data_IF_024353110220
#
_entry.id   IF_024353110220
#
_cell.length_a   1.000
_cell.length_b   1.000
_cell.length_c   1.000
_cell.angle_alpha   90.00
_cell.angle_beta   90.00
_cell.angle_gamma   90.00
#
_symmetry.space_group_name_H-M   'P 1'
#
loop_
_entity.id
_entity.type
_entity.pdbx_description
1 polymer ?
#
# COMPACT_ATOMS: atom_id res chain seq x y z
N UNK A 1 21.43 13.46 7.73
CA UNK A 1 22.29 12.34 8.26
C UNK A 1 21.60 10.94 7.06
N UNK A 2 22.65 10.81 6.79
CA UNK A 2 22.70 9.10 5.62
C UNK A 2 23.06 8.11 6.32
N UNK A 3 22.41 7.37 7.30
CA UNK A 3 22.59 5.60 7.43
C UNK A 3 23.22 5.61 6.41
N UNK A 4 24.78 5.11 7.02
CA UNK A 4 25.29 3.73 6.39
C UNK A 4 24.48 2.75 5.80
N UNK A 5 24.17 2.22 4.45
CA UNK A 5 24.03 1.20 4.17
C UNK A 5 22.77 1.24 2.98
N UNK A 6 22.01 2.36 2.46
CA UNK A 6 21.33 2.37 1.50
C UNK A 6 21.62 3.74 0.47
N UNK A 7 22.69 4.01 -0.10
CA UNK A 7 22.57 4.91 -0.80
C UNK A 7 21.99 4.45 -2.49
N UNK A 8 20.92 5.14 -2.52
CA UNK A 8 20.90 5.26 -4.07
C UNK A 8 21.77 5.09 -4.90
N UNK A 9 22.09 3.96 -5.56
CA UNK A 9 22.69 3.38 -7.07
C UNK A 9 22.24 4.34 -7.95
N UNK A 10 22.82 5.63 -8.19
CA UNK A 10 22.60 5.95 -9.07
C UNK A 10 23.79 5.61 -10.29
N UNK A 11 23.71 5.59 -10.98
CA UNK A 11 24.40 4.79 -12.50
C UNK A 11 24.80 6.49 -13.70
N UNK A 12 25.80 7.42 -13.25
CA UNK A 12 25.66 8.42 -13.53
C UNK A 12 26.25 8.16 -15.59
N UNK A 13 26.50 7.23 -15.98
CA UNK A 13 26.92 7.00 -17.29
C UNK A 13 25.67 6.90 -17.93
N UNK A 14 24.19 6.49 -17.41
CA UNK A 14 23.02 6.46 -18.09
C UNK A 14 22.22 7.66 -17.63
N UNK A 15 22.52 8.70 -17.33
CA UNK A 15 21.98 9.75 -17.47
C UNK A 15 21.53 10.46 -18.83
N UNK A 16 22.30 10.42 -19.84
CA UNK A 16 21.87 10.78 -20.97
C UNK A 16 20.51 10.22 -21.49
N UNK A 17 20.58 8.58 -21.21
CA UNK A 17 19.18 7.82 -21.29
C UNK A 17 17.70 8.37 -20.91
N UNK A 18 18.29 8.59 -19.39
CA UNK A 18 17.59 8.92 -17.99
C UNK A 18 16.48 10.61 -18.85
N UNK A 19 17.31 11.62 -19.66
CA UNK A 19 16.90 12.43 -20.26
C UNK A 19 15.91 11.70 -20.96
N UNK A 20 15.98 11.07 -22.26
CA UNK A 20 15.16 10.66 -23.43
C UNK A 20 14.34 10.45 -22.38
N UNK A 21 13.96 9.50 -21.72
CA UNK A 21 13.03 8.78 -20.78
C UNK A 21 12.29 9.46 -19.88
N UNK A 22 12.89 10.67 -19.58
CA UNK A 22 12.24 12.25 -18.81
C UNK A 22 11.51 12.66 -19.98
N UNK A 23 11.98 12.99 -21.03
CA UNK A 23 11.15 13.71 -22.26
C UNK A 23 9.74 12.81 -22.85
N UNK A 24 9.92 11.68 -22.85
CA UNK A 24 8.65 10.96 -22.88
C UNK A 24 7.49 11.33 -22.03
N UNK A 25 7.92 10.74 -20.72
CA UNK A 25 7.28 10.68 -19.56
C UNK A 25 6.47 12.19 -19.43
N UNK A 26 7.47 13.11 -19.66
CA UNK A 26 6.88 14.61 -19.56
C UNK A 26 6.13 15.04 -20.57
N UNK A 27 6.57 14.33 -22.17
CA UNK A 27 5.42 14.89 -22.74
C UNK A 27 4.24 13.70 -22.69
N UNK A 28 4.64 12.50 -22.24
CA UNK A 28 3.15 12.01 -21.74
C UNK A 28 2.10 12.83 -20.73
N UNK A 29 2.60 13.59 -19.73
CA UNK A 29 2.44 14.32 -18.37
C UNK A 29 1.64 15.97 -19.19
N UNK A 30 2.33 16.24 -19.65
CA UNK A 30 1.81 17.70 -20.78
C UNK A 30 0.52 17.41 -21.41
N UNK A 31 0.61 16.09 -22.28
CA UNK A 31 -1.08 15.67 -22.93
C UNK A 31 -2.15 15.36 -21.74
N UNK A 32 -2.04 14.76 -20.58
CA UNK A 32 -2.86 14.90 -19.57
C UNK A 32 -3.00 16.44 -18.87
N UNK A 33 -2.10 16.71 -19.02
CA UNK A 33 -2.26 18.62 -18.57
C UNK A 33 -3.10 19.03 -19.74
N UNK A 34 -2.84 19.00 -20.97
CA UNK A 34 -3.64 19.46 -21.78
C UNK A 34 -4.91 19.09 -22.15
N UNK A 35 -5.56 18.22 -21.17
CA UNK A 35 -6.86 17.70 -22.19
C UNK A 35 -6.94 16.52 -23.08
N UNK A 36 -5.73 16.31 -23.86
CA UNK A 36 -5.44 15.28 -24.49
C UNK A 36 -5.92 14.19 -23.81
N UNK A 37 -5.11 14.03 -23.40
CA UNK A 37 -5.41 12.31 -22.68
C UNK A 37 -6.06 12.62 -21.12
N UNK A 38 -7.45 11.90 -21.21
CA UNK A 38 -8.54 12.39 -20.71
C UNK A 38 -7.96 11.60 -19.26
N UNK A 39 -8.43 11.88 -18.13
CA UNK A 39 -8.66 11.43 -17.01
C UNK A 39 -10.18 11.23 -16.40
N UNK A 40 -10.46 9.59 -15.81
CA UNK A 40 -12.01 9.94 -15.83
C UNK A 40 -12.18 9.88 -14.00
N UNK A 41 -13.27 10.63 -13.51
CA UNK A 41 -13.63 10.44 -12.32
C UNK A 41 -14.85 9.81 -11.87
N UNK A 42 -15.10 8.68 -10.92
CA UNK A 42 -16.64 8.15 -10.91
C UNK A 42 -17.45 8.15 -9.61
N UNK A 43 -18.36 7.35 -10.08
CA UNK A 43 -19.50 8.18 -8.80
C UNK A 43 -19.38 7.51 -7.56
N UNK A 44 -18.31 6.72 -7.71
CA UNK A 44 -17.68 5.80 -6.38
C UNK A 44 -16.54 6.48 -5.49
N UNK A 45 -16.06 6.54 -4.34
CA UNK A 45 -15.17 6.59 -3.77
C UNK A 45 -13.84 5.87 -4.17
N UNK A 46 -12.78 6.60 -4.97
CA UNK A 46 -11.85 6.19 -5.68
C UNK A 46 -10.29 6.51 -4.86
N UNK A 47 -9.75 5.81 -4.09
CA UNK A 47 -8.41 5.85 -3.51
C UNK A 47 -7.21 4.99 -4.12
N UNK A 48 -6.48 6.16 -4.46
CA UNK A 48 -5.17 5.56 -5.41
C UNK A 48 -3.70 5.69 -4.20
N UNK A 49 -3.35 4.24 -3.91
CA UNK A 49 -1.89 4.44 -3.13
C UNK A 49 -1.18 4.09 -4.29
N UNK A 50 0.32 4.47 -4.00
CA UNK A 50 1.43 4.28 -4.90
C UNK A 50 2.53 5.24 -4.89
N UNK A 51 3.53 4.97 -5.56
CA UNK A 51 4.74 5.63 -5.57
C UNK A 51 5.13 6.03 -6.86
N UNK A 52 6.25 6.61 -6.78
CA UNK A 52 6.83 7.04 -8.50
C UNK A 52 8.36 6.90 -8.52
N UNK A 53 8.72 5.78 -7.74
CA UNK A 53 10.10 5.35 -7.58
C UNK A 53 9.85 3.54 -7.92
N UNK A 54 10.64 2.68 -8.52
CA UNK A 54 11.01 1.57 -8.76
C UNK A 54 11.01 1.01 -7.32
N UNK A 55 10.92 -0.11 -6.73
CA UNK A 55 10.95 -0.94 -5.71
C UNK A 55 9.81 -0.98 -4.63
N UNK A 56 10.60 -1.88 -3.52
CA UNK A 56 9.17 -1.83 -2.56
C UNK A 56 8.94 -0.74 -1.36
N UNK A 57 8.55 0.37 -2.15
CA UNK A 57 7.70 1.14 -0.90
C UNK A 57 6.73 1.29 -0.05
N UNK A 58 6.56 -0.08 0.39
CA UNK A 58 5.56 -0.77 1.12
C UNK A 58 3.97 -0.48 1.35
N UNK A 59 3.28 -0.52 -0.60
CA UNK A 59 2.50 -0.21 -1.03
C UNK A 59 1.49 -1.34 -0.46
N UNK A 60 2.09 -2.29 -0.51
CA UNK A 60 0.66 -3.25 -0.34
C UNK A 60 0.11 -3.01 1.43
N UNK A 61 1.41 -2.98 1.99
CA UNK A 61 0.66 -3.05 3.73
C UNK A 61 0.26 -1.85 3.94
N UNK A 62 0.44 -0.93 3.19
CA UNK A 62 -0.81 0.65 3.37
C UNK A 62 -1.96 0.05 2.63
N UNK A 63 -1.97 -0.50 1.36
CA UNK A 63 -3.59 -1.21 1.28
C UNK A 63 -4.28 -2.28 2.06
N UNK A 64 -3.01 -2.75 2.85
CA UNK A 64 -4.21 -3.44 3.70
C UNK A 64 -4.13 -2.89 5.18
N UNK A 65 -3.74 -1.82 5.56
CA UNK A 65 -3.88 -0.63 6.10
C UNK A 65 -5.67 -0.18 6.04
N UNK A 66 -5.60 0.34 4.94
CA UNK A 66 -6.85 0.81 4.47
C UNK A 66 -8.20 -0.18 4.40
N UNK A 67 -7.24 -1.08 3.93
CA UNK A 67 -8.76 -2.37 3.81
C UNK A 67 -8.93 -2.33 5.20
N UNK A 68 -8.30 -2.78 6.58
CA UNK A 68 -8.41 -3.26 7.78
C UNK A 68 -9.09 -1.92 8.39
N UNK A 69 -8.79 -0.48 7.51
CA UNK A 69 -10.11 0.62 8.92
C UNK A 69 -10.96 0.52 7.85
N UNK A 70 -11.44 0.07 7.04
CA UNK A 70 -12.83 0.22 6.03
C UNK A 70 -13.80 -0.78 6.33
N UNK A 71 -13.06 -2.45 6.17
CA UNK A 71 -13.87 -3.69 5.91
C UNK A 71 -14.86 -3.78 6.41
N UNK A 72 -14.83 -3.04 8.12
CA UNK A 72 -16.41 -3.86 9.26
C UNK A 72 -17.49 -2.78 8.59
N UNK A 73 -17.21 -1.76 8.16
CA UNK A 73 -18.23 -0.63 8.07
C UNK A 73 -18.78 -0.64 6.52
N UNK A 74 -17.74 -0.79 5.53
CA UNK A 74 -17.77 -0.64 4.18
C UNK A 74 -17.71 -2.30 3.02
N UNK A 75 -17.93 -2.23 1.85
CA UNK A 75 -17.71 -2.99 0.91
C UNK A 75 -17.22 -2.36 0.13
N UNK A 76 -15.51 -3.30 0.71
CA UNK A 76 -14.27 -2.69 0.02
C UNK A 76 -14.01 -3.37 -1.40
N UNK A 77 -13.43 -2.84 -2.16
CA UNK A 77 -12.98 -3.19 -3.30
C UNK A 77 -11.54 -2.81 -3.40
N UNK A 78 -10.16 -3.90 -3.38
CA UNK A 78 -9.16 -3.68 -4.21
C UNK A 78 -9.09 -3.96 -6.00
N UNK A 79 -8.52 -3.24 -6.70
CA UNK A 79 -8.01 -2.98 -7.73
C UNK A 79 -6.54 -3.11 -8.24
N UNK A 80 -5.95 -3.89 -8.29
CA UNK A 80 -4.76 -3.84 -8.97
C UNK A 80 -4.67 -4.16 -10.18
N UNK A 81 -3.34 -4.26 -10.77
CA UNK A 81 -2.90 -4.57 -12.29
C UNK A 81 -2.72 -6.14 -12.18
N UNK A 82 -2.32 -6.66 -11.59
CA UNK A 82 -1.93 -7.69 -11.40
C UNK A 82 -0.59 -8.38 -11.91
N UNK A 83 0.59 -7.64 -11.09
CA UNK A 83 1.99 -7.95 -11.44
C UNK A 83 2.29 -9.43 -12.10
N UNK A 84 2.83 -9.79 -13.24
CA UNK A 84 3.63 -11.25 -13.45
C UNK A 84 2.58 -12.51 -13.49
N UNK A 85 1.38 -11.63 -13.83
CA UNK A 85 -0.42 -13.08 -13.38
C UNK A 85 -0.38 -13.47 -15.56
N UNK A 86 -0.89 -14.44 -15.86
CA UNK A 86 -0.98 -15.34 -17.11
C UNK A 86 -2.18 -14.49 -17.73
N UNK A 87 -2.95 -14.11 -16.83
CA UNK A 87 -4.86 -13.67 -17.16
C UNK A 87 -4.29 -12.29 -18.05
N UNK A 88 -4.75 -11.81 -18.62
CA UNK A 88 -4.78 -10.93 -19.27
C UNK A 88 -6.02 -9.65 -19.62
N UNK A 89 -7.08 -10.50 -19.33
CA UNK A 89 -8.18 -9.38 -19.10
C UNK A 89 -8.51 -9.17 -17.63
N UNK A 90 -9.76 -8.58 -16.98
CA UNK A 90 -10.40 -8.05 -16.30
C UNK A 90 -10.51 -9.93 -15.25
N UNK A 91 -9.98 -9.36 -13.85
CA UNK A 91 -10.58 -11.15 -13.08
C UNK A 91 -10.97 -10.40 -11.87
N UNK A 92 -12.20 -11.01 -11.26
CA UNK A 92 -12.57 -11.12 -10.35
C UNK A 92 -11.89 -12.17 -9.52
N UNK A 93 -11.47 -11.93 -8.03
CA UNK A 93 -10.50 -13.18 -7.67
C UNK A 93 -11.39 -13.73 -6.65
N UNK A 94 -12.19 -15.03 -6.39
CA UNK A 94 -12.65 -15.58 -5.73
C UNK A 94 -11.27 -16.63 -4.65
N UNK A 95 -12.03 -17.48 -4.17
CA UNK A 95 -11.07 -17.88 -2.91
C UNK A 95 -10.62 -19.20 -3.56
N UNK A 96 -10.37 -19.61 -4.60
CA UNK A 96 -9.53 -20.99 -5.46
C UNK A 96 -8.89 -20.08 -6.59
N UNK A 97 -9.00 -19.05 -6.77
CA UNK A 97 -7.62 -18.07 -7.89
C UNK A 97 -6.25 -18.20 -6.98
N UNK A 98 -5.55 -18.38 -8.11
CA UNK A 98 -3.99 -18.62 -8.04
C UNK A 98 -3.16 -17.34 -8.02
N UNK A 99 -2.31 -17.23 -7.61
CA UNK A 99 -1.31 -16.64 -7.97
C UNK A 99 -0.55 -16.25 -9.58
N UNK A 100 -0.71 -17.12 -10.14
CA UNK A 100 -0.49 -17.45 -11.16
C UNK A 100 -1.86 -16.32 -12.33
N UNK A 101 -3.04 -16.25 -11.53
CA UNK A 101 -3.88 -15.56 -12.18
C UNK A 101 -4.22 -14.41 -11.90
N UNK A 102 -3.73 -13.82 -10.81
CA UNK A 102 -4.26 -12.51 -10.09
C UNK A 102 -2.92 -11.83 -9.85
N UNK A 103 -2.05 -12.71 -9.95
CA UNK A 103 -0.57 -11.88 -9.17
C UNK A 103 -0.53 -12.18 -7.91
N UNK A 104 0.69 -12.02 -6.97
CA UNK A 104 1.22 -12.10 -5.92
C UNK A 104 0.42 -11.00 -5.05
N UNK A 105 0.82 -9.67 -5.11
CA UNK A 105 0.02 -8.78 -4.52
C UNK A 105 -1.20 -9.09 -4.46
N UNK A 106 -2.27 -9.36 -5.29
CA UNK A 106 -3.64 -9.28 -4.69
C UNK A 106 -3.74 -10.80 -4.41
N UNK A 107 -3.55 -11.79 -4.74
CA UNK A 107 -3.70 -13.22 -4.07
C UNK A 107 -3.30 -13.00 -2.69
N UNK A 108 -2.11 -12.06 -1.85
CA UNK A 108 -2.06 -12.17 -0.57
C UNK A 108 -3.03 -11.11 -0.07
N UNK A 109 -3.32 -10.32 -0.88
CA UNK A 109 -4.46 -9.92 -0.03
C UNK A 109 -5.57 -10.59 0.20
N UNK A 110 -6.19 -11.00 -0.81
CA UNK A 110 -7.33 -12.26 -0.73
C UNK A 110 -7.43 -13.12 -0.03
N UNK A 111 -6.05 -13.72 0.50
CA UNK A 111 -6.03 -14.41 1.21
C UNK A 111 -5.97 -13.69 3.03
N UNK A 112 -5.35 -12.75 2.70
CA UNK A 112 -5.55 -12.11 4.38
C UNK A 112 -7.13 -11.27 4.73
N UNK A 113 -7.87 -11.09 3.74
CA UNK A 113 -8.98 -10.28 3.43
C UNK A 113 -9.93 -11.28 2.77
N UNK A 114 -10.66 -12.38 3.03
CA UNK A 114 -11.65 -13.05 2.29
C UNK A 114 -12.82 -12.12 2.11
N UNK A 115 -13.13 -11.44 2.89
CA UNK A 115 -14.62 -10.99 2.84
C UNK A 115 -14.59 -9.78 2.04
N UNK A 116 -13.50 -9.57 1.09
CA UNK A 116 -13.41 -8.20 0.47
C UNK A 116 -13.25 -8.74 -1.14
N UNK A 117 -13.72 -7.60 -1.90
CA UNK A 117 -13.33 -7.68 -3.50
C UNK A 117 -12.50 -7.80 -3.90
N UNK A 118 -11.37 -8.28 -4.31
CA UNK A 118 -9.85 -8.27 -5.13
C UNK A 118 -10.20 -8.66 -6.46
N UNK A 119 -9.82 -7.33 -7.72
CA UNK A 119 -10.02 -7.28 -8.92
C UNK A 119 -8.88 -7.21 -9.50
N UNK A 120 -8.70 -7.78 -10.61
CA UNK A 120 -7.47 -7.22 -11.51
C UNK A 120 -7.72 -6.87 -12.94
N UNK A 121 -7.08 -5.64 -13.65
CA UNK A 121 -6.92 -5.40 -14.54
C UNK A 121 -5.56 -4.53 -14.66
N UNK A 122 -5.25 -4.43 -15.93
CA UNK A 122 -4.73 -3.68 -16.50
C UNK A 122 -5.07 -2.38 -16.99
N UNK A 123 -6.42 -2.45 -17.46
CA UNK A 123 -7.13 -1.02 -17.67
C UNK A 123 -7.97 -0.56 -16.40
N UNK A 124 -7.49 0.23 -15.33
CA UNK A 124 -8.15 0.24 -14.13
C UNK A 124 -9.35 1.19 -14.44
N UNK A 125 -9.31 1.98 -15.46
CA UNK A 125 -11.09 2.55 -15.48
C UNK A 125 -11.96 1.11 -16.10
N UNK A 126 -11.69 0.38 -16.82
CA UNK A 126 -12.75 -0.58 -17.33
C UNK A 126 -12.40 -2.27 -15.54
N UNK A 127 -11.63 -1.42 -15.11
CA UNK A 127 -11.78 -2.53 -14.04
C UNK A 127 -12.88 -1.64 -13.06
N UNK A 128 -12.82 -0.60 -13.05
CA UNK A 128 -13.55 0.46 -11.87
C UNK A 128 -14.97 0.17 -12.64
N UNK A 129 -15.03 -0.21 -14.13
CA UNK A 129 -16.74 -0.15 -14.20
C UNK A 129 -17.37 -1.51 -14.40
N UNK A 130 -16.37 -2.76 -14.54
CA UNK A 130 -16.68 -4.18 -13.94
C UNK A 130 -17.05 -4.03 -12.51
N UNK A 131 -16.06 -3.67 -11.75
CA UNK A 131 -16.97 -3.42 -10.31
C UNK A 131 -18.56 -2.97 -9.74
N UNK A 132 -17.97 -2.16 -10.33
CA UNK A 132 -19.70 -0.72 -10.20
C UNK A 132 -21.18 -1.59 -11.18
N UNK A 133 -21.03 -2.34 -12.10
CA UNK A 133 -22.03 -2.90 -13.11
C UNK A 133 -22.13 -4.36 -13.01
N UNK A 134 -21.28 -5.21 -12.24
CA UNK A 134 -21.22 -6.71 -11.97
C UNK A 134 -22.27 -6.71 -10.45
N UNK A 135 -23.34 -7.86 -11.02
CA UNK A 135 -24.80 -8.40 -9.98
C UNK A 135 -23.93 -8.70 -9.24
N UNK A 136 -22.41 -9.32 -8.72
CA UNK A 136 -21.83 -9.96 -7.65
C UNK A 136 -21.58 -8.42 -6.96
N UNK A 137 -21.05 -7.47 -7.17
CA UNK A 137 -19.72 -6.41 -6.72
C UNK A 137 -20.37 -5.27 -6.88
N UNK A 138 -21.98 -5.07 -7.36
CA UNK A 138 -22.81 -3.99 -7.16
C UNK A 138 -22.87 -2.87 -6.08
N UNK A 139 -22.61 -3.52 -4.93
CA UNK A 139 -22.91 -3.05 -3.46
C UNK A 139 -21.22 -2.54 -2.75
N UNK A 140 -20.48 -2.76 -3.71
CA UNK A 140 -19.10 -1.82 -3.20
C UNK A 140 -19.49 -0.24 -2.82
N UNK A 141 -19.03 0.02 -1.87
CA UNK A 141 -18.75 1.32 -1.17
C UNK A 141 -17.58 2.29 -1.90
N UNK A 142 -16.81 1.46 -1.61
CA UNK A 142 -15.30 2.05 -2.02
C UNK A 142 -14.29 0.99 -2.91
N UNK A 143 -13.50 1.74 -3.69
CA UNK A 143 -12.31 1.50 -4.23
C UNK A 143 -10.99 1.44 -3.81
N UNK A 144 -10.06 1.04 -3.87
CA UNK A 144 -8.73 1.16 -3.36
C UNK A 144 -7.96 0.58 -4.68
N UNK A 145 -7.18 1.54 -5.42
CA UNK A 145 -6.22 1.29 -6.22
C UNK A 145 -4.91 1.15 -5.92
N UNK A 146 -4.80 -0.02 -6.15
CA UNK A 146 -3.18 -0.30 -5.66
C UNK A 146 -2.27 -0.25 -7.04
N UNK A 147 -1.13 0.18 -6.63
CA UNK A 147 -0.13 0.69 -7.79
C UNK A 147 -0.60 1.87 -9.04
N UNK A 148 -1.39 2.27 -8.43
CA UNK A 148 -2.01 3.03 -9.79
C UNK A 148 -1.52 4.62 -9.91
N UNK A 149 -0.50 4.95 -9.47
CA UNK A 149 -0.38 6.40 -8.95
C UNK A 149 0.17 6.98 -10.46
N UNK A 150 0.79 6.26 -11.72
CA UNK A 150 1.28 6.42 -13.09
C UNK A 150 0.16 6.19 -13.46
N UNK A 151 -1.19 5.73 -13.14
CA UNK A 151 -2.04 5.30 -14.05
C UNK A 151 -3.40 6.91 -14.64
N UNK A 152 -2.85 7.89 -14.93
CA UNK A 152 -3.48 8.56 -14.38
C UNK A 152 -4.87 9.13 -15.43
N UNK A 153 -5.64 7.94 -16.49
CA UNK A 153 -6.97 7.77 -16.75
C UNK A 153 -7.99 7.57 -15.94
N UNK A 154 -7.31 7.15 -14.97
CA UNK A 154 -8.51 7.47 -13.93
C UNK A 154 -7.99 8.75 -12.81
N UNK A 155 -8.97 9.18 -12.28
CA UNK A 155 -9.25 10.47 -11.26
C UNK A 155 -9.47 10.24 -10.47
N UNK A 156 -8.73 9.75 -9.12
CA UNK A 156 -9.13 8.93 -7.77
C UNK A 156 -9.81 10.51 -6.96
N UNK A 157 -10.40 10.06 -5.89
CA UNK A 157 -10.99 11.74 -5.14
C UNK A 157 -9.82 11.64 -3.75
N UNK A 158 -8.87 10.99 -3.72
CA UNK A 158 -7.75 10.35 -2.76
C UNK A 158 -6.44 9.98 -3.51
N UNK A 159 -5.42 10.72 -3.32
CA UNK A 159 -4.20 10.05 -4.32
C UNK A 159 -2.94 9.81 -3.08
N UNK A 160 -2.48 9.41 -3.01
CA UNK A 160 -1.94 8.89 -1.33
C UNK A 160 -0.34 8.57 -2.14
N UNK A 161 0.54 9.21 -1.99
CA UNK A 161 1.89 8.92 -2.66
C UNK A 161 3.06 8.32 -1.46
N UNK A 162 3.17 7.13 -1.31
CA UNK A 162 4.23 6.53 -1.15
C UNK A 162 5.58 6.95 -0.89
N UNK A 163 6.61 7.42 -0.39
CA UNK A 163 7.93 7.61 -0.12
C UNK A 163 8.60 6.92 0.71
N UNK A 164 9.75 6.02 0.37
CA UNK A 164 10.51 5.12 1.24
C UNK A 164 11.43 6.18 2.14
N UNK A 165 11.52 6.29 3.31
CA UNK A 165 12.35 7.00 4.30
C UNK A 165 14.11 6.47 3.56
N UNK A 166 14.34 5.21 3.10
CA UNK A 166 15.94 5.33 2.96
C UNK A 166 15.91 5.75 1.16
N UNK A 167 14.78 5.80 0.52
CA UNK A 167 15.11 6.44 -1.24
C UNK A 167 14.35 7.43 -1.42
N UNK A 168 14.59 8.78 -0.42
CA UNK A 168 13.89 9.70 -0.46
C UNK A 168 14.01 10.61 -2.16
N UNK A 169 12.79 10.73 -2.48
CA UNK A 169 12.63 11.26 -4.46
C UNK A 169 13.15 12.20 -4.64
N UNK A 170 13.63 13.31 -3.68
CA UNK A 170 15.04 14.67 -3.67
C UNK A 170 16.49 14.11 -4.38
N UNK A 171 16.64 12.99 -3.61
CA UNK A 171 17.76 12.24 -4.21
C UNK A 171 18.33 11.40 -5.58
N UNK A 172 17.30 11.01 -5.88
CA UNK A 172 17.09 10.18 -7.01
C UNK A 172 16.71 10.60 -8.58
N UNK A 173 17.29 10.07 -9.65
CA UNK A 173 17.37 10.15 -10.83
C UNK A 173 16.57 9.39 -11.48
N UNK A 174 15.83 9.67 -12.07
CA UNK A 174 14.96 9.05 -13.78
C UNK A 174 15.72 7.81 -13.96
N UNK A 175 14.78 6.94 -14.31
CA UNK A 175 15.38 5.74 -14.98
C UNK A 175 15.89 6.09 -16.28
N UNK A 176 16.94 5.44 -16.69
CA UNK A 176 17.42 3.96 -15.85
C UNK A 176 18.87 4.45 -15.38
N UNK A 177 19.10 5.86 -15.12
CA UNK A 177 19.69 6.36 -14.12
C UNK A 177 19.90 6.08 -12.55
N UNK A 178 18.58 6.40 -12.34
CA UNK A 178 17.78 6.10 -10.61
C UNK A 178 17.11 5.38 -10.70
N UNK A 179 15.71 5.43 -9.75
CA UNK A 179 15.11 4.76 -9.38
C UNK A 179 13.31 5.56 -10.06
N UNK A 180 13.52 6.53 -9.88
CA UNK A 180 12.45 7.22 -10.47
C UNK A 180 11.67 7.21 -11.91
N UNK A 181 10.49 6.70 -12.00
CA UNK A 181 9.21 6.38 -12.76
C UNK A 181 8.83 7.51 -13.64
N UNK A 182 9.05 8.26 -12.93
CA UNK A 182 8.29 10.13 -13.21
C UNK A 182 9.58 11.23 -12.38
N UNK A 183 9.07 12.38 -13.47
CA UNK A 183 9.51 13.19 -12.44
C UNK A 183 8.93 13.23 -11.25
N UNK A 184 9.79 14.49 -10.21
CA UNK A 184 9.69 14.49 -8.62
C UNK A 184 8.66 15.48 -8.86
N UNK A 185 7.81 16.85 -9.63
CA UNK A 185 7.16 17.04 -10.10
C UNK A 185 6.02 16.55 -9.47
N UNK A 186 5.77 15.27 -10.12
CA UNK A 186 4.83 14.33 -10.06
C UNK A 186 4.20 14.18 -8.60
N UNK A 187 4.68 14.55 -7.44
CA UNK A 187 4.43 14.45 -6.10
C UNK A 187 2.98 15.40 -5.67
N UNK A 188 3.14 16.41 -7.13
CA UNK A 188 1.97 17.75 -6.69
C UNK A 188 0.62 16.93 -7.36
N UNK A 189 0.24 15.21 -7.71
CA UNK A 189 -0.80 15.26 -7.54
C UNK A 189 -1.28 14.19 -6.37
N UNK A 190 -0.26 14.27 -5.74
CA UNK A 190 -1.05 13.67 -4.06
C UNK A 190 -1.93 14.41 -3.24
N UNK A 191 -2.83 14.10 -3.00
CA UNK A 191 -3.50 15.11 -1.75
C UNK A 191 -2.93 14.30 -0.13
N UNK A 192 -2.19 13.18 -0.40
CA UNK A 192 -1.41 12.99 1.12
C UNK A 192 -0.30 12.17 1.00
N UNK A 193 0.51 12.60 1.33
CA UNK A 193 1.84 11.66 1.17
C UNK A 193 2.84 11.37 2.48
N UNK A 194 3.01 9.94 2.15
CA UNK A 194 3.97 9.11 3.59
C UNK A 194 5.18 8.82 3.52
N UNK A 195 5.55 9.42 4.21
CA UNK A 195 7.21 9.25 4.21
C UNK A 195 7.41 7.34 5.05
N UNK A 196 7.48 6.91 4.32
CA UNK A 196 7.55 4.93 5.28
C UNK A 196 8.70 4.40 5.37
N UNK A 197 8.12 3.72 6.42
CA UNK A 197 9.63 2.71 6.65
C UNK A 197 10.81 3.57 7.70
N UNK A 198 9.93 4.59 8.01
CA UNK A 198 10.97 5.60 8.72
C UNK A 198 11.32 4.67 10.47
N UNK A 199 12.66 5.19 10.76
CA UNK A 199 13.08 4.70 11.63
C UNK A 199 12.33 4.73 13.18
N UNK A 200 11.97 4.14 13.83
CA UNK A 200 11.46 3.85 15.57
C UNK A 200 11.41 5.20 16.15
N UNK A 201 13.08 5.39 15.78
CA UNK A 201 14.10 6.51 17.20
C UNK A 201 14.30 7.94 16.52
N UNK A 202 13.34 8.25 15.18
CA UNK A 202 13.56 9.37 14.21
C UNK A 202 13.31 10.63 15.17
N UNK A 203 14.17 11.36 15.20
CA UNK A 203 14.23 12.83 16.04
C UNK A 203 13.25 13.94 15.03
N UNK A 204 12.85 14.58 16.60
CA UNK A 204 12.18 15.49 16.04
C UNK A 204 12.88 16.75 14.70
N UNK A 205 14.01 16.71 14.83
CA UNK A 205 14.63 17.55 14.19
C UNK A 205 14.76 16.88 12.50
N UNK A 206 15.24 15.76 12.30
CA UNK A 206 14.86 14.35 10.95
C UNK A 206 13.43 15.15 10.47
N UNK A 207 12.14 14.58 11.26
CA UNK A 207 11.15 15.36 10.70
C UNK A 207 10.81 16.45 9.74
N UNK A 208 11.53 17.74 10.53
CA UNK A 208 11.61 19.07 10.01
C UNK A 208 12.11 19.01 8.69
N UNK A 209 13.82 18.64 8.67
CA UNK A 209 14.00 18.34 7.83
C UNK A 209 13.81 17.68 6.64
N UNK A 210 13.21 16.87 6.72
CA UNK A 210 12.08 16.06 5.98
C UNK A 210 10.87 16.63 4.93
N UNK A 211 10.01 17.34 6.24
CA UNK A 211 9.41 18.31 5.76
C UNK A 211 9.86 19.26 4.68
N UNK A 212 10.77 19.85 4.94
CA UNK A 212 11.23 21.13 4.22
C UNK A 212 12.20 20.70 3.02
N UNK A 213 12.64 19.35 2.48
CA UNK A 213 13.26 18.51 1.77
C UNK A 213 12.23 18.45 0.54
N UNK A 214 11.17 18.00 1.14
CA UNK A 214 10.47 17.61 0.58
C UNK A 214 9.22 19.02 -0.55
N UNK A 215 9.14 19.58 0.65
CA UNK A 215 8.52 21.08 -0.37
C UNK A 215 7.43 20.85 -0.82
N UNK A 216 6.48 20.61 0.14
CA UNK A 216 5.04 19.79 -0.13
C UNK A 216 4.36 21.16 -0.22
N UNK A 217 2.88 21.28 -1.09
CA UNK A 217 2.25 22.16 -1.21
C UNK A 217 1.12 22.47 -0.11
N UNK A 218 0.54 23.16 -0.10
CA UNK A 218 -0.31 23.49 0.99
C UNK A 218 -2.01 22.20 1.26
N UNK A 219 -2.09 22.21 0.23
CA UNK A 219 -3.24 21.23 0.09
C UNK A 219 -3.20 19.86 0.28
N UNK A 220 -1.56 19.70 0.84
CA UNK A 220 -1.03 17.64 0.76
C UNK A 220 -1.11 17.75 2.30
N UNK A 221 -1.06 16.39 2.89
CA UNK A 221 -1.18 16.09 3.58
C UNK A 221 0.14 15.38 4.04
N UNK A 222 1.33 15.64 5.11
CA UNK A 222 2.24 14.70 5.13
C UNK A 222 2.16 13.79 6.50
N UNK A 223 2.11 12.54 6.35
CA UNK A 223 2.32 11.67 7.27
C UNK A 223 3.70 10.97 7.44
N UNK A 224 4.04 10.31 8.74
CA UNK A 224 5.29 9.38 8.35
C UNK A 224 4.33 8.12 9.65
N UNK A 225 5.35 6.63 8.84
CA UNK A 225 4.96 5.68 8.94
C UNK A 225 5.93 4.94 9.29
N UNK A 226 6.32 3.92 10.33
CA UNK A 226 6.65 2.99 10.35
C UNK A 226 6.60 1.27 10.09
N UNK A 227 7.45 0.19 10.16
CA UNK A 227 6.97 -1.41 10.31
C UNK A 227 6.70 -1.86 11.61
N UNK A 228 6.00 -2.25 12.11
CA UNK A 228 5.99 -2.80 12.59
C UNK A 228 5.32 -4.93 12.99
N UNK A 229 5.81 -5.76 13.47
CA UNK A 229 5.41 -6.65 13.61
C UNK A 229 4.28 -7.62 14.17
N UNK A 230 3.33 -8.48 13.67
CA UNK A 230 2.65 -8.80 14.66
C UNK A 230 3.63 -10.44 15.28
N UNK A 231 2.32 -11.22 15.71
CA UNK A 231 2.43 -12.63 15.77
C UNK A 231 3.24 -13.25 14.68
N UNK A 232 4.09 -14.10 14.86
CA UNK A 232 4.69 -15.52 13.94
C UNK A 232 3.10 -16.10 13.95
N UNK A 233 2.72 -16.27 12.28
CA UNK A 233 1.77 -17.43 11.77
C UNK A 233 2.63 -18.95 11.22
N UNK A 234 2.09 -19.60 11.56
CA UNK A 234 2.83 -21.16 11.47
C UNK A 234 2.34 -20.90 9.49
N UNK A 235 2.90 -21.55 8.87
CA UNK A 235 3.16 -21.32 7.15
C UNK A 235 1.96 -22.39 6.93
N UNK A 236 2.58 -23.82 7.56
CA UNK A 236 1.71 -25.08 7.42
C UNK A 236 0.36 -25.33 8.40
N UNK A 237 0.28 -24.47 9.22
CA UNK A 237 -0.60 -25.01 9.99
C UNK A 237 -1.51 -23.13 11.39
N UNK A 238 -1.96 -23.37 12.08
CA UNK A 238 -2.86 -22.68 12.22
C UNK A 238 -2.48 -22.06 13.54
N UNK A 239 -1.11 -22.17 14.31
CA UNK A 239 -0.29 -21.64 14.92
C UNK A 239 0.16 -20.42 15.14
N UNK A 240 0.46 -19.48 15.99
CA UNK A 240 0.74 -18.11 16.61
C UNK A 240 2.01 -18.09 17.52
N UNK A 241 2.99 -17.35 17.36
CA UNK A 241 3.84 -17.23 18.41
C UNK A 241 4.28 -16.06 18.64
N UNK A 242 4.25 -15.68 19.53
CA UNK A 242 4.74 -14.05 19.58
C UNK A 242 6.59 -13.93 19.39
N UNK A 243 6.63 -12.67 18.67
CA UNK A 243 8.20 -13.17 18.70
C UNK A 243 9.65 -12.88 20.28
N UNK A 244 8.65 -11.90 21.46
CA UNK A 244 9.58 -12.02 22.59
C UNK A 244 9.08 -13.72 23.44
N UNK A 245 8.18 -14.43 22.69
CA UNK A 245 8.33 -15.91 23.48
C UNK A 245 9.20 -16.73 23.12
N UNK A 246 10.33 -16.53 22.53
CA UNK A 246 11.14 -17.45 21.34
C UNK A 246 12.08 -17.21 22.31
N UNK A 247 13.05 -18.85 22.70
CA UNK A 247 14.18 -18.25 23.55
C UNK A 247 15.21 -17.57 22.73
N UNK A 248 16.01 -16.98 23.86
CA UNK A 248 17.01 -16.34 23.43
C UNK A 248 18.09 -17.41 23.30
N UNK A 249 19.00 -16.99 22.17
CA UNK A 249 19.56 -17.73 21.35
C UNK A 249 19.13 -18.71 20.74
N UNK A 250 17.88 -18.45 20.20
CA UNK A 250 17.25 -19.30 19.39
C UNK A 250 17.79 -19.51 17.60
N UNK A 251 17.86 -20.12 17.43
CA UNK A 251 18.44 -20.03 16.17
C UNK A 251 17.39 -19.57 14.79
N UNK A 252 17.33 -19.09 14.33
CA UNK A 252 16.77 -18.38 13.41
C UNK A 252 17.37 -18.00 12.42
N UNK A 253 16.59 -19.09 10.90
CA UNK A 253 16.47 -18.94 9.85
C UNK A 253 15.91 -18.13 9.36
N UNK A 254 16.43 -17.23 8.78
CA UNK A 254 15.64 -15.77 8.16
C UNK A 254 15.70 -15.71 6.72
N UNK A 255 14.76 -16.73 6.12
CA UNK A 255 14.03 -16.69 4.65
C UNK A 255 13.95 -15.71 3.90
N UNK A 256 14.13 -15.05 3.39
CA UNK A 256 13.54 -14.08 2.31
C UNK A 256 13.57 -14.00 0.93
N UNK A 257 12.57 -13.45 0.27
CA UNK A 257 12.88 -12.98 -1.64
C UNK A 257 12.08 -11.60 -1.93
N UNK A 258 12.93 -10.76 -0.63
CA UNK A 258 12.43 -9.62 -0.50
C UNK A 258 13.24 -8.64 -1.27
N UNK A 259 13.39 -7.51 -1.73
CA UNK A 259 14.21 -6.30 -2.07
C UNK A 259 15.08 -5.69 -1.36
N UNK A 260 14.80 -5.90 -0.25
CA UNK A 260 15.72 -5.43 1.39
C UNK A 260 15.62 -6.10 2.29
N UNK A 261 16.01 -7.35 2.70
CA UNK A 261 15.62 -8.08 3.91
C UNK A 261 16.84 -7.00 5.04
N UNK A 262 17.31 -6.21 4.64
CA UNK A 262 18.62 -5.53 5.80
C UNK A 262 17.45 -5.23 7.18
N UNK A 263 16.27 -4.25 6.91
CA UNK A 263 15.76 -3.62 7.45
C UNK A 263 15.11 -4.91 8.58
N UNK A 264 14.49 -5.87 7.80
CA UNK A 264 14.05 -7.15 8.68
C UNK A 264 14.76 -7.69 9.76
N UNK A 265 16.00 -7.98 9.16
CA UNK A 265 17.16 -8.42 9.66
C UNK A 265 17.48 -7.54 11.19
N UNK A 266 17.71 -6.30 10.59
CA UNK A 266 18.39 -5.34 12.03
C UNK A 266 17.18 -5.57 13.01
N UNK A 267 15.68 -5.11 12.95
CA UNK A 267 14.62 -5.23 13.52
C UNK A 267 14.81 -6.80 14.26
N UNK A 268 15.04 -8.06 13.85
CA UNK A 268 14.84 -8.58 14.45
C UNK A 268 16.30 -8.93 15.62
N UNK A 269 17.05 -8.20 15.20
CA UNK A 269 18.94 -8.22 16.15
C UNK A 269 17.83 -7.76 17.74
N UNK A 270 17.18 -6.99 17.64
CA UNK A 270 16.70 -6.57 19.29
C UNK A 270 16.03 -7.95 19.99
N UNK A 271 16.11 -8.41 19.64
CA UNK A 271 15.67 -10.12 19.92
C UNK A 271 16.89 -10.83 20.63
N UNK A 272 18.06 -10.25 20.15
CA UNK A 272 19.33 -11.69 20.81
C UNK A 272 18.88 -12.86 20.04
N UNK A 273 18.47 -13.05 18.97
CA UNK A 273 18.40 -14.05 17.95
C UNK A 273 19.67 -14.59 17.62
N UNK A 274 20.13 -16.12 17.40
CA UNK A 274 21.29 -15.75 16.26
C UNK A 274 20.36 -16.40 14.86
N UNK A 275 20.75 -14.90 13.91
CA UNK A 275 20.05 -14.94 13.16
C UNK A 275 21.23 -15.72 11.66
N UNK A 276 20.34 -16.58 10.70
CA UNK A 276 21.17 -16.77 9.31
C UNK A 276 20.51 -16.39 8.57
N UNK A 277 20.93 -15.50 8.08
CA UNK A 277 20.25 -14.92 6.51
C UNK A 277 19.82 -16.31 5.51
N UNK A 278 19.26 -16.24 5.24
CA UNK A 278 19.09 -17.09 3.10
C UNK A 278 18.20 -16.16 2.50
N UNK A 279 18.97 -15.34 1.87
CA UNK A 279 18.52 -14.33 0.92
C UNK A 279 18.17 -14.41 -0.53
N UNK A 280 16.85 -14.88 -1.13
CA UNK A 280 16.45 -14.90 -2.97
C UNK A 280 16.42 -13.25 -3.58
N UNK A 281 16.50 -13.55 -4.53
CA UNK A 281 15.84 -12.30 -5.28
C UNK A 281 14.44 -11.76 -4.95
N UNK A 282 14.09 -10.64 -5.30
CA UNK A 282 12.77 -9.92 -5.15
C UNK A 282 11.70 -11.20 -6.10
N UNK A 283 10.74 -11.10 -5.61
CA UNK A 283 9.82 -12.09 -6.35
C UNK A 283 10.50 -13.53 -6.91
N UNK A 284 11.33 -14.33 -5.92
CA UNK A 284 11.83 -15.32 -6.44
C UNK A 284 10.91 -16.70 -6.50
N UNK A 285 11.04 -17.40 -7.37
CA UNK A 285 9.96 -18.50 -7.46
C UNK A 285 11.45 -19.81 -6.84
N UNK A 286 10.48 -20.82 -5.88
CA UNK A 286 11.51 -21.65 -5.35
C UNK A 286 11.54 -22.49 -6.18
N UNK A 287 12.56 -23.47 -6.72
CA UNK A 287 12.83 -24.55 -7.46
C UNK A 287 13.09 -25.55 -5.95
N UNK A 288 12.89 -26.60 -6.88
CA UNK A 288 13.62 -28.08 -5.99
C UNK A 288 14.96 -27.87 -5.41
N UNK A 289 15.89 -27.31 -6.18
CA UNK A 289 17.55 -26.85 -5.62
C UNK A 289 17.48 -25.66 -4.46
N UNK A 290 16.71 -24.84 -4.20
CA UNK A 290 15.91 -24.19 -3.41
C UNK A 290 15.66 -24.55 -1.64
N UNK A 291 14.54 -25.76 -2.70
CA UNK A 291 14.23 -26.57 -1.44
C UNK A 291 14.92 -27.27 -0.65
N UNK A 292 15.98 -28.46 -1.38
CA UNK A 292 17.22 -28.47 -1.10
C UNK A 292 17.95 -27.66 -0.02
N UNK A 293 18.41 -26.23 -0.26
CA UNK A 293 18.87 -25.72 0.30
C UNK A 293 18.30 -25.75 1.92
N UNK A 294 17.49 -25.18 1.28
CA UNK A 294 16.06 -24.91 2.65
C UNK A 294 16.52 -25.86 4.06
N UNK A 295 16.20 -26.84 3.72
CA UNK A 295 16.02 -28.61 4.29
C UNK A 295 17.54 -28.67 5.12
N UNK A 296 18.53 -28.28 4.32
CA UNK A 296 19.98 -28.78 4.35
C UNK A 296 20.90 -27.49 5.05
N UNK A 297 20.52 -25.87 5.35
CA UNK A 297 21.19 -25.41 6.19
C UNK A 297 20.00 -25.19 8.08
N UNK A 298 18.46 -25.73 7.68
CA UNK A 298 17.90 -25.75 8.14
C UNK A 298 18.94 -27.08 9.44
N UNK A 299 18.66 -28.29 8.97
CA UNK A 299 19.48 -29.29 9.53
C UNK A 299 20.43 -29.46 9.83
N UNK A 300 21.17 -28.20 8.96
CA UNK A 300 22.47 -27.58 10.20
C UNK A 300 22.74 -26.89 11.64
N UNK A 301 21.45 -26.24 11.65
CA UNK A 301 20.96 -25.26 12.74
C UNK A 301 20.87 -26.23 13.93
N UNK A 302 21.46 -25.93 15.26
CA UNK A 302 21.06 -26.44 16.51
C UNK A 302 20.15 -26.09 17.12
N UNK A 303 19.79 -26.56 17.60
CA UNK A 303 17.66 -26.18 18.55
C UNK A 303 18.37 -25.70 19.69
N UNK A 304 17.45 -24.53 20.13
CA UNK A 304 15.83 -24.55 19.40
C UNK A 304 16.48 -23.68 18.01
N UNK A 305 15.71 -23.97 17.38
CA UNK A 305 15.72 -23.94 15.95
C UNK A 305 14.35 -23.18 15.59
N UNK A 306 14.14 -22.22 14.39
CA UNK A 306 13.36 -21.95 13.59
C UNK A 306 13.12 -20.87 12.14
N UNK A 307 12.17 -21.31 11.56
CA UNK A 307 12.43 -20.74 10.00
C UNK A 307 11.26 -19.32 10.01
N UNK A 308 12.11 -18.06 9.58
CA UNK A 308 10.87 -16.62 9.75
C UNK A 308 11.25 -16.40 8.51
N UNK A 309 10.31 -16.20 8.19
CA UNK A 309 9.66 -15.78 6.55
C UNK A 309 8.83 -14.81 6.42
N UNK A 310 8.97 -14.00 5.15
CA UNK A 310 7.91 -12.64 5.46
C UNK A 310 6.44 -13.37 4.53
N UNK A 311 5.12 -12.60 4.36
CA UNK A 311 3.90 -13.51 4.02
C UNK A 311 3.99 -13.66 3.08
N UNK A 312 4.84 -12.66 2.16
CA UNK A 312 4.88 -12.92 0.34
C UNK A 312 5.72 -14.08 -0.08
N UNK A 313 6.45 -14.31 0.49
CA UNK A 313 7.13 -15.72 0.29
C UNK A 313 6.73 -16.97 0.84
N UNK A 314 5.81 -16.63 1.92
CA UNK A 314 5.32 -17.80 2.56
C UNK A 314 3.99 -18.18 2.18
N UNK A 315 3.84 -17.28 1.05
CA UNK A 315 2.49 -17.43 0.34
C UNK A 315 3.17 -18.24 -0.98
N UNK A 316 4.27 -18.52 -1.73
CA UNK A 316 4.75 -18.39 -2.54
C UNK A 316 5.43 -20.26 -2.31
N UNK A 317 5.97 -20.54 -0.94
CA UNK A 317 7.17 -21.50 -0.35
C UNK A 317 5.78 -22.78 -0.36
N UNK A 318 4.59 -22.42 0.19
CA UNK A 318 3.23 -23.30 1.04
C UNK A 318 2.98 -24.26 -0.19
N UNK A 319 3.07 -23.64 -1.96
CA UNK A 319 2.80 -24.78 -2.77
C UNK A 319 4.11 -25.59 -3.24
N UNK A 320 5.22 -25.50 -2.60
CA UNK A 320 6.34 -25.93 -3.38
C UNK A 320 6.64 -27.17 -2.30
N UNK A 321 7.17 -28.52 -3.24
CA UNK A 321 7.08 -29.65 -2.95
C UNK A 321 8.15 -30.08 -2.31
N UNK A 322 8.43 -31.12 -1.29
CA UNK A 322 10.17 -31.57 -1.08
C UNK A 322 10.25 -30.86 -0.25
N UNK A 323 9.56 -30.06 0.72
CA UNK A 323 10.03 -29.57 1.93
C UNK A 323 10.07 -30.66 3.27
N UNK A 324 10.95 -30.64 4.11
CA UNK A 324 11.13 -31.69 5.17
C UNK A 324 10.29 -31.37 6.17
N UNK A 325 8.99 -32.17 6.81
CA UNK A 325 7.92 -32.15 7.47
C UNK A 325 8.40 -31.51 8.99
N UNK A 326 9.76 -31.52 9.97
CA UNK A 326 10.63 -30.49 10.66
C UNK A 326 10.46 -29.05 9.98
N UNK A 327 10.94 -28.62 8.84
CA UNK A 327 10.77 -27.72 8.37
C UNK A 327 9.82 -26.71 8.17
N UNK A 328 8.76 -28.00 7.39
CA UNK A 328 6.90 -27.00 7.44
C UNK A 328 6.47 -26.59 9.16
N UNK A 329 7.26 -27.56 10.30
CA UNK A 329 6.46 -27.53 11.16
C UNK A 329 7.06 -26.23 12.06
N UNK A 330 8.22 -25.88 12.05
CA UNK A 330 9.12 -24.94 12.29
C UNK A 330 8.97 -23.72 11.35
N UNK A 331 7.97 -23.57 10.19
CA UNK A 331 8.20 -22.46 9.49
C UNK A 331 7.30 -21.33 9.88
N UNK A 332 7.50 -19.92 9.78
CA UNK A 332 6.91 -19.43 10.42
C UNK A 332 6.54 -18.37 9.58
N UNK A 333 5.60 -17.07 9.54
CA UNK A 333 5.71 -16.07 8.15
C UNK A 333 5.60 -14.91 9.12
N UNK A 334 6.00 -13.88 9.47
CA UNK A 334 6.28 -12.54 10.06
C UNK A 334 5.45 -11.73 9.20
N UNK A 335 4.29 -11.21 9.51
CA UNK A 335 3.18 -10.40 9.33
C UNK A 335 4.43 -8.96 9.59
N UNK A 336 4.01 -7.91 9.23
CA UNK A 336 3.76 -6.73 8.82
C UNK A 336 2.57 -5.93 8.91
N UNK A 337 2.77 -4.98 9.54
CA UNK A 337 1.99 -4.07 9.79
C UNK A 337 2.69 -2.73 9.63
N UNK A 338 1.17 -1.48 9.70
CA UNK A 338 1.75 -0.47 9.44
C UNK A 338 1.67 0.57 10.94
N UNK A 339 2.29 1.49 11.54
CA UNK A 339 1.94 1.94 12.57
C UNK A 339 2.54 3.60 11.85
N UNK A 340 1.76 4.52 12.34
CA UNK A 340 1.81 5.85 12.46
C UNK A 340 2.63 6.43 13.50
N UNK A 341 3.59 7.33 12.91
CA UNK A 341 4.12 8.24 13.79
C UNK A 341 3.68 9.62 14.27
N UNK A 342 4.13 10.26 15.29
CA UNK A 342 3.83 11.70 15.90
C UNK A 342 2.11 11.69 16.55
N UNK A 343 1.77 10.38 16.66
CA UNK A 343 0.43 9.67 17.11
C UNK A 343 -0.76 10.54 15.93
N UNK A 344 -0.16 10.66 14.44
CA UNK A 344 -1.27 10.66 13.03
C UNK A 344 -1.97 9.74 12.89
N UNK A 345 -2.13 9.31 13.79
CA UNK A 345 -2.86 7.78 13.53
C UNK A 345 -4.55 8.14 13.10
N UNK A 346 -5.06 8.63 14.21
CA UNK A 346 -6.29 9.42 14.02
C UNK A 346 -6.86 10.26 13.08
N UNK A 347 -6.21 11.61 12.56
CA UNK A 347 -6.55 12.49 11.98
C UNK A 347 -6.34 11.82 10.54
N UNK A 348 -5.30 10.58 10.31
CA UNK A 348 -4.99 10.09 9.03
C UNK A 348 -6.12 9.68 8.51
N UNK A 349 -7.11 8.36 9.67
CA UNK A 349 -8.11 7.51 9.56
C UNK A 349 -9.54 8.36 9.70
N UNK A 350 -9.33 9.56 10.04
CA UNK A 350 -10.64 10.60 10.11
C UNK A 350 -10.69 11.63 9.00
N UNK A 351 -9.69 11.73 8.22
CA UNK A 351 -9.68 11.78 6.92
C UNK A 351 -9.86 10.73 5.77
N UNK A 352 -9.99 9.69 5.55
CA UNK A 352 -10.03 8.86 4.77
C UNK A 352 -11.07 8.02 5.15
N UNK A 353 -12.26 7.89 5.87
CA UNK A 353 -13.69 7.44 6.22
C UNK A 353 -14.27 8.73 6.18
N UNK A 354 -13.96 10.26 6.44
CA UNK A 354 -14.86 11.29 5.75
C UNK A 354 -14.82 11.40 4.52
N UNK A 355 -14.09 11.16 3.84
CA UNK A 355 -13.79 11.20 2.50
C UNK A 355 -14.55 10.21 1.82
N UNK A 356 -14.64 9.28 2.13
CA UNK A 356 -15.87 8.23 1.99
C UNK A 356 -16.93 8.58 2.61
N UNK A 357 -17.67 8.54 3.61
CA UNK A 357 -18.54 8.95 3.89
C UNK A 357 -19.19 10.14 3.02
N UNK A 358 -18.67 11.10 2.87
CA UNK A 358 -18.91 12.35 1.67
C UNK A 358 -19.11 12.23 0.75
N UNK A 359 -18.30 10.90 -0.02
CA UNK A 359 -18.95 10.17 -1.25
C UNK A 359 -19.31 9.09 -1.63
N UNK A 360 -19.80 8.56 -0.83
CA UNK A 360 -20.91 6.97 -0.73
C UNK A 360 -22.16 7.37 -1.43
N UNK A 361 -22.45 6.34 -2.30
CA UNK A 361 -23.86 6.56 -2.82
C UNK A 361 -24.48 6.34 -1.67
N UNK A 362 -24.91 6.36 -0.73
CA UNK A 362 -25.99 6.11 0.35
C UNK A 362 -25.78 7.65 1.09
N UNK A 363 -24.49 7.94 0.94
CA UNK A 363 -25.11 10.00 1.38
C UNK A 363 -25.12 10.81 0.19
N UNK A 364 -25.18 10.59 -0.97
CA UNK A 364 -26.31 11.36 -2.21
C UNK A 364 -27.55 11.12 -2.03
N UNK A 365 -27.87 9.85 -2.19
CA UNK A 365 -29.51 9.67 -2.20
C UNK A 365 -30.05 10.54 -0.68
N UNK A 366 -29.13 10.11 0.63
CA UNK A 366 -29.73 11.07 1.52
C UNK A 366 -29.60 12.49 1.67
N UNK A 367 -28.94 13.05 0.28
CA UNK A 367 -29.18 14.73 0.25
C UNK A 367 -30.24 14.91 -0.74
N UNK A 368 -30.34 13.93 -1.53
CA UNK A 368 -31.53 13.87 -2.72
C UNK A 368 -32.85 14.15 -2.07
N UNK A 369 -32.91 13.37 -0.77
CA UNK A 369 -33.81 13.25 -0.22
C UNK A 369 -34.25 14.28 0.68
N UNK A 370 -33.35 15.15 1.42
CA UNK A 370 -33.63 15.99 1.85
C UNK A 370 -33.85 17.68 0.77
N UNK A 371 -33.10 17.37 -0.38
CA UNK A 371 -33.44 18.69 -1.16
C UNK A 371 -34.87 18.82 -1.46
N UNK A 372 -35.57 17.30 -1.79
CA UNK A 372 -36.74 17.06 -1.86
C UNK A 372 -37.71 17.02 -0.43
N UNK A 373 -37.70 17.83 0.43
CA UNK A 373 -38.73 17.69 1.24
C UNK A 373 -39.38 19.13 0.44
N UNK A 374 -40.62 19.67 1.14
CA UNK A 374 -41.44 20.80 0.45
C UNK A 374 -40.97 21.92 1.83
N UNK A 375 -40.46 23.01 1.45
CA UNK A 375 -40.20 24.38 2.28
C UNK A 375 -41.81 23.74 2.73
N UNK A 376 -42.40 23.73 3.88
CA UNK A 376 -43.58 24.31 4.64
C UNK A 376 -43.53 25.47 4.89
N UNK A 377 -43.61 26.15 4.09
CA UNK A 377 -44.16 27.75 4.72
C UNK A 377 -45.16 27.91 5.98
N UNK A 378 -44.94 28.32 6.84
CA UNK A 378 -45.91 28.77 7.93
C UNK A 378 -46.05 30.29 7.51
N UNK A 379 -47.25 30.55 7.01
CA UNK A 379 -47.78 32.11 7.02
C UNK A 379 -48.29 31.81 7.98
N UNK A 380 -47.99 32.96 9.11
CA UNK A 380 -49.10 32.97 10.13
C UNK A 380 -49.16 34.40 10.13
N UNK A 381 -50.42 35.10 9.77
CA UNK A 381 -50.34 36.83 9.44
C UNK A 381 -51.00 36.55 10.61
N UNK A 382 -50.59 37.93 11.43
CA UNK A 382 -51.07 38.87 12.67
C UNK A 382 -50.71 39.95 12.52
N UNK A 383 -50.54 41.43 12.02
CA UNK A 383 -51.92 41.91 12.30
C UNK A 383 -51.27 42.90 13.58
N UNK A 384 -51.06 44.36 13.30
CA UNK A 384 -51.10 45.40 14.26
C UNK A 384 -49.94 46.21 14.26
N UNK A 385 -49.86 47.44 13.50
CA UNK A 385 -49.97 49.04 13.73
C UNK A 385 -48.66 49.86 14.08
N UNK A 386 -48.56 51.25 14.00
CA UNK A 386 -47.36 51.63 13.75
C UNK A 386 -47.16 52.82 15.34
N UNK A 387 -46.08 52.92 15.74
CA UNK A 387 -45.25 53.64 16.74
C UNK A 387 -43.96 54.62 15.82
N UNK A 388 -43.85 55.63 15.28
CA UNK A 388 -43.16 56.05 15.25
C UNK A 388 -42.14 56.78 16.84
N UNK A 389 -41.05 57.20 16.74
CA UNK A 389 -40.44 58.06 17.33
C UNK A 389 -38.89 57.72 16.98
N UNK A 390 -38.16 58.71 16.33
CA UNK A 390 -37.59 60.07 16.41
C UNK A 390 -35.80 59.68 17.10
N UNK A 391 -34.81 60.34 16.77
CA UNK A 391 -33.78 60.67 17.66
C UNK A 391 -33.07 60.04 18.72
N UNK A 392 -31.89 59.90 19.00
CA UNK A 392 -30.70 60.59 18.73
C UNK A 392 -29.55 59.61 18.72
#
# INVERSE_FOLDING_TARGET
MRTEGDFIKIREWLTPLSWLYGLGVGFRNLLFKLGILKSRAFDIPVISVGNITVGGSGKTPHVEYLVSLLKDKLKVAVLSRGYKRKSKDYVLADNDSTMSQIGDEPYQIKQKFPDIYVAVDKKRTRGIDRLTSDGLTKDVDVILLDDAYQHRYVKPGVSILLIDYHRLIIYDKLLPAGCLREPQEGKSRADIVIITKCPKDLRPMEYRVLMKALDLFPYQSLYFTTLAYDNLKQVYGTGSIALNSLPISCNVLLLTGIASPKQMQHDLEVYNYNLHLLAFPDHHNFSKKDVREINSKFAALPSPKIIITTEKDASRIKFVEGLEDEVKESMYALPIRIQFMLGQEEEFNNKIINYVRKNSRNSILVKTKDDNKPKNGNHSRNGSGPISFRNN
#
